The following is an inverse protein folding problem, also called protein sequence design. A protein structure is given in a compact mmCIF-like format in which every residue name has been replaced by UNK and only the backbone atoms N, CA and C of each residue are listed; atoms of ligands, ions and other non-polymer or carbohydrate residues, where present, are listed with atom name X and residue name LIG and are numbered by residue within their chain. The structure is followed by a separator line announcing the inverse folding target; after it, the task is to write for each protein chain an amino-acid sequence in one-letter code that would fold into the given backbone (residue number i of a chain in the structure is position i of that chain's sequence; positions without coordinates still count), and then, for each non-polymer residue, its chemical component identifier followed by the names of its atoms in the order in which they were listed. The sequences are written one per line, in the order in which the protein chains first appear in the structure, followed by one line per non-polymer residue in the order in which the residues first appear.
data_IF_052644087590
#
_entry.id   IF_052644087590
#
_cell.length_a   1.000
_cell.length_b   1.000
_cell.length_c   1.000
_cell.angle_alpha   90.00
_cell.angle_beta   90.00
_cell.angle_gamma   90.00
#
_symmetry.space_group_name_H-M   'P 1'
#
loop_
_entity.id
_entity.type
_entity.pdbx_description
1 polymer ?
#
# COMPACT_ATOMS: atom_id res chain seq x y z
N UNK A 1 15.68 -3.23 -13.13
CA UNK A 1 14.96 -3.27 -11.58
C UNK A 1 14.55 -2.09 -11.10
N UNK A 2 13.49 -1.38 -10.90
CA UNK A 2 13.10 -0.36 -10.26
C UNK A 2 13.31 -0.82 -8.38
N UNK A 3 13.88 -0.01 -7.60
CA UNK A 3 15.06 -0.47 -6.35
C UNK A 3 13.65 -0.06 -5.33
N UNK A 4 12.55 -0.91 -5.40
CA UNK A 4 11.73 -0.69 -4.24
C UNK A 4 12.09 -2.23 -3.19
N UNK A 5 11.37 -1.59 -2.26
CA UNK A 5 11.30 -2.83 -1.62
C UNK A 5 10.63 -4.04 -1.52
N UNK A 6 10.22 -5.16 -1.50
CA UNK A 6 9.68 -6.40 -2.29
C UNK A 6 7.77 -5.84 -1.77
N UNK A 7 8.01 -4.86 -0.53
CA UNK A 7 6.90 -4.49 -0.01
C UNK A 7 6.48 -3.08 -0.12
N UNK A 8 7.24 -2.02 -0.94
CA UNK A 8 7.27 -0.77 -1.42
C UNK A 8 5.82 -0.82 -2.33
N UNK A 9 5.71 -1.91 -3.31
CA UNK A 9 4.65 -1.86 -4.12
C UNK A 9 3.06 -2.23 -3.69
N UNK A 10 2.22 -1.77 -3.67
CA UNK A 10 0.82 -1.75 -2.99
C UNK A 10 -0.51 -2.81 -3.42
N UNK A 11 0.10 -3.33 -4.87
CA UNK A 11 -0.29 -4.24 -5.43
C UNK A 11 -2.05 -3.91 -6.30
N UNK A 12 -1.93 -2.54 -6.67
CA UNK A 12 -3.29 -2.02 -6.68
C UNK A 12 -3.58 -2.31 -8.42
N UNK A 13 -2.71 -2.88 -9.10
CA UNK A 13 -2.55 -3.20 -10.80
C UNK A 13 -2.96 -4.59 -10.24
N UNK A 14 -3.09 -5.64 -9.15
CA UNK A 14 -3.02 -6.67 -9.58
C UNK A 14 -5.14 -7.29 -9.51
N UNK A 15 -5.20 -8.01 -10.08
CA UNK A 15 -6.92 -8.59 -10.42
C UNK A 15 -7.46 -8.42 -9.39
N UNK A 16 -8.92 -7.36 -9.33
CA UNK A 16 -9.57 -7.46 -8.04
C UNK A 16 -10.34 -8.43 -7.79
N UNK A 17 -10.60 -9.77 -8.18
CA UNK A 17 -11.22 -11.18 -7.91
C UNK A 17 -10.04 -11.70 -6.94
N UNK A 18 -9.00 -11.84 -7.42
CA UNK A 18 -8.12 -12.37 -6.69
C UNK A 18 -7.30 -11.60 -5.56
N UNK A 19 -6.82 -10.18 -5.51
CA UNK A 19 -6.49 -9.35 -4.79
C UNK A 19 -7.36 -8.34 -4.34
N UNK A 20 -8.74 -9.09 -3.48
CA UNK A 20 -9.45 -7.63 -3.21
C UNK A 20 -8.71 -6.62 -1.83
N UNK A 21 -9.35 -5.31 -1.97
CA UNK A 21 -8.92 -4.23 -1.58
C UNK A 21 -8.10 -4.15 0.24
N UNK A 22 -8.99 -5.83 0.89
CA UNK A 22 -9.07 -5.88 2.54
C UNK A 22 -7.50 -6.85 2.44
N UNK A 23 -7.36 -7.42 1.05
CA UNK A 23 -6.51 -8.50 1.34
C UNK A 23 -5.01 -7.91 0.96
N UNK A 24 -5.42 -6.89 0.28
CA UNK A 24 -3.76 -5.71 0.02
C UNK A 24 -3.59 -4.85 1.50
N UNK A 25 -4.77 -3.98 1.41
CA UNK A 25 -4.69 -3.76 3.04
C UNK A 25 -4.24 -4.46 4.02
N UNK A 26 -4.87 -5.91 4.50
CA UNK A 26 -4.29 -6.90 5.21
C UNK A 26 -2.54 -6.96 5.00
N UNK A 27 -2.22 -7.25 3.95
CA UNK A 27 -0.56 -7.82 3.43
C UNK A 27 -0.10 -6.32 3.93
N UNK A 28 -0.38 -5.24 3.26
CA UNK A 28 0.67 -4.06 3.54
C UNK A 28 0.97 -4.13 5.54
N UNK A 29 -0.14 -3.79 5.98
CA UNK A 29 0.20 -3.51 6.86
C UNK A 29 0.74 -4.73 7.67
N UNK A 30 0.90 -6.38 7.52
CA UNK A 30 2.12 -7.24 7.88
C UNK A 30 3.47 -6.91 7.34
N UNK A 31 3.37 -6.80 5.97
CA UNK A 31 4.82 -6.35 5.42
C UNK A 31 5.80 -5.22 5.49
N UNK A 32 5.14 -3.91 5.70
CA UNK A 32 6.10 -2.91 5.78
C UNK A 32 6.49 -2.61 6.62
N UNK A 33 7.57 -2.04 6.93
CA UNK A 33 8.45 -2.14 7.90
C UNK A 33 9.60 -0.33 7.58
N UNK A 34 10.20 -0.18 8.59
CA UNK A 34 10.82 1.42 8.70
C UNK A 34 11.56 1.45 7.78
N UNK A 35 11.41 2.31 6.71
CA UNK A 35 12.42 2.25 6.13
C UNK A 35 11.80 1.81 4.34
N UNK A 36 11.05 1.23 4.35
CA UNK A 36 10.20 1.06 3.31
C UNK A 36 10.05 2.48 2.28
N UNK A 37 9.91 2.23 0.63
CA UNK A 37 9.21 3.26 0.10
C UNK A 37 7.95 2.92 -0.36
N UNK A 38 6.99 3.47 -0.10
CA UNK A 38 5.54 3.18 -0.22
C UNK A 38 4.91 3.78 -1.38
N UNK A 39 4.70 2.94 -2.52
CA UNK A 39 3.75 3.42 -4.17
C UNK A 39 2.57 2.75 -4.08
N UNK A 40 1.62 3.70 -4.69
CA UNK A 40 0.26 3.91 -4.53
C UNK A 40 -0.02 4.30 -5.87
N UNK A 41 -0.95 3.33 -6.43
CA UNK A 41 -2.01 4.63 -7.58
C UNK A 41 -3.41 4.96 -7.10
N UNK A 42 -3.34 6.01 -7.27
CA UNK A 42 -5.02 6.42 -6.72
C UNK A 42 -6.39 5.98 -7.38
N UNK A 43 -5.76 5.58 -8.62
CA UNK A 43 -6.61 4.74 -9.54
C UNK A 43 -6.60 4.42 -10.81
N UNK A 44 -6.79 3.16 -10.97
CA UNK A 44 -6.41 2.39 -11.96
C UNK A 44 -7.89 1.71 -12.56
N UNK A 45 -8.20 1.87 -13.55
CA UNK A 45 -9.44 1.87 -14.10
C UNK A 45 -9.65 0.29 -14.49
N UNK A 46 -8.58 -0.88 -14.03
CA UNK A 46 -8.71 -2.52 -14.39
C UNK A 46 -9.60 -2.84 -12.74
N UNK A 47 -9.56 -1.75 -11.44
CA UNK A 47 -10.38 -1.92 -10.49
C UNK A 47 -11.33 -2.06 -10.51
N UNK A 48 -12.29 -3.02 -9.89
CA UNK A 48 -13.50 -2.97 -9.45
C UNK A 48 -14.00 -1.92 -8.29
N UNK A 49 -12.96 -2.01 -7.28
CA UNK A 49 -13.37 -0.71 -6.79
C UNK A 49 -12.16 -0.21 -6.17
N UNK A 50 -12.24 1.16 -6.30
CA UNK A 50 -10.92 1.84 -5.88
C UNK A 50 -9.78 1.72 -5.02
N UNK A 51 -8.88 1.51 -4.86
CA UNK A 51 -7.58 1.59 -4.28
C UNK A 51 -7.59 2.55 -3.37
N UNK A 52 -8.11 3.77 -3.58
CA UNK A 52 -7.54 5.43 -2.66
C UNK A 52 -8.87 4.84 -1.61
N UNK A 53 -9.42 4.22 -1.60
CA UNK A 53 -10.58 3.48 -0.19
C UNK A 53 -9.79 3.05 1.15
N UNK A 54 -8.76 2.46 0.79
CA UNK A 54 -8.01 1.46 2.10
C UNK A 54 -6.83 2.79 2.46
N UNK A 55 -6.91 3.85 1.78
CA UNK A 55 -5.51 4.89 2.27
C UNK A 55 -5.27 5.40 3.56
N UNK A 56 -6.57 5.59 4.26
CA UNK A 56 -6.84 5.85 5.76
C UNK A 56 -6.56 4.91 6.67
N UNK A 57 -7.11 3.49 6.10
CA UNK A 57 -6.84 2.32 7.35
C UNK A 57 -5.27 2.06 7.07
N UNK A 58 -4.51 2.32 5.77
CA UNK A 58 -3.35 1.82 5.87
C UNK A 58 -2.62 2.95 6.56
N UNK A 59 -3.04 4.21 6.70
CA UNK A 59 -1.79 5.47 7.39
C UNK A 59 -1.85 4.88 8.44
N UNK A 60 -3.26 4.92 9.30
CA UNK A 60 -3.92 4.62 10.89
C UNK A 60 -3.37 3.48 11.22
N UNK A 61 -3.59 2.24 10.47
CA UNK A 61 -3.01 1.16 10.65
C UNK A 61 -1.41 1.04 10.69
N UNK A 62 -0.56 1.66 10.11
CA UNK A 62 0.76 1.75 10.41
C UNK A 62 1.28 2.32 11.19
N UNK A 63 0.64 3.82 11.53
CA UNK A 63 0.82 4.56 12.74
C UNK A 63 0.44 3.88 13.81
N UNK A 64 -0.34 2.84 13.86
CA UNK A 64 -0.77 1.75 14.92
C UNK A 64 0.42 0.53 15.19
N UNK A 65 1.39 0.68 14.81
CA UNK A 65 2.48 0.22 14.79
C UNK A 65 3.40 0.18 14.95
N UNK A 66 3.27 2.10 15.51
CA UNK A 66 4.32 2.73 15.61
C UNK A 66 5.35 3.33 14.56
N UNK A 67 4.48 3.08 13.55
CA UNK A 67 5.39 3.88 12.23
C UNK A 67 5.40 5.15 11.69
N UNK A 68 6.08 5.96 11.46
CA UNK A 68 6.00 7.12 11.12
C UNK A 68 6.47 7.25 9.60
N UNK A 69 5.94 8.50 8.63
CA UNK A 69 6.30 9.05 7.50
C UNK A 69 7.31 10.35 7.60
N UNK A 70 7.79 9.92 5.86
CA UNK A 70 8.30 11.18 5.38
C UNK A 70 7.95 11.40 4.20
N UNK A 71 8.74 12.15 3.59
CA UNK A 71 8.88 12.64 2.34
C UNK A 71 9.78 12.26 1.76
N UNK A 72 9.85 11.78 0.20
CA UNK A 72 11.57 11.13 -0.22
C UNK A 72 12.46 12.31 -0.31
N UNK A 73 11.93 13.30 0.25
CA UNK A 73 12.78 15.07 -0.27
C UNK A 73 13.39 15.05 1.01
N UNK A 74 13.32 14.38 1.91
CA UNK A 74 13.37 15.53 3.56
C UNK A 74 14.42 13.94 3.84
#
# INVERSE_FOLDING_TARGET
YVQWTPAGFLGDELPSEQYPNQKLLDKALRSIRAGDILVMHLGIWSRQEPFYLILESLITGLQAKGLCFTTLGE
#
